data_IF_248309141014
#
_entry.id   IF_248309141014
#
_cell.length_a   1.000
_cell.length_b   1.000
_cell.length_c   1.000
_cell.angle_alpha   90.00
_cell.angle_beta   90.00
_cell.angle_gamma   90.00
#
_symmetry.space_group_name_H-M   'P 1'
#
loop_
_entity.id
_entity.type
_entity.pdbx_description
1 polymer ?
#
# COMPACT_ATOMS: atom_id res chain seq x y z
N UNK A 1 -14.64 -19.07 -2.56
CA UNK A 1 -13.92 -18.42 -1.34
C UNK A 1 -13.90 -16.75 -0.77
N UNK A 2 -14.25 -16.16 -0.95
CA UNK A 2 -14.35 -14.74 -0.68
C UNK A 2 -12.48 -14.08 0.40
N UNK A 3 -12.23 -13.42 -0.96
CA UNK A 3 -10.56 -13.21 -0.37
C UNK A 3 -10.41 -11.93 0.64
N UNK A 4 -10.04 -11.62 1.37
CA UNK A 4 -10.03 -10.58 2.07
C UNK A 4 -9.01 -9.91 3.01
N UNK A 5 -7.78 -10.42 2.43
CA UNK A 5 -6.46 -10.51 2.91
C UNK A 5 -5.63 -9.39 2.55
N UNK A 6 -5.22 -7.94 2.92
CA UNK A 6 -4.59 -7.07 2.48
C UNK A 6 -3.46 -7.10 1.63
N UNK A 7 -3.41 -8.27 0.63
CA UNK A 7 -2.50 -8.48 -0.38
C UNK A 7 -1.51 -9.69 -0.23
N UNK A 8 -1.44 -10.68 -1.90
CA UNK A 8 -2.81 -10.20 -2.77
C UNK A 8 -3.82 -9.83 -1.91
N UNK A 9 -4.68 -9.16 -2.98
CA UNK A 9 -6.16 -8.95 -2.61
C UNK A 9 -6.92 -9.60 -3.65
N UNK A 10 -7.95 -9.59 -3.73
CA UNK A 10 -9.11 -10.37 -4.93
C UNK A 10 -9.05 -9.73 -6.03
N UNK A 11 -8.97 -10.67 -7.14
CA UNK A 11 -9.09 -9.84 -8.65
C UNK A 11 -9.99 -10.22 -9.05
N UNK A 12 -10.62 -9.23 -9.17
CA UNK A 12 -12.18 -8.99 -9.49
C UNK A 12 -12.21 -9.58 -10.90
N UNK A 13 -13.22 -10.20 -11.60
CA UNK A 13 -13.69 -10.64 -12.90
C UNK A 13 -13.44 -9.74 -14.18
N UNK A 14 -13.53 -9.16 -13.61
CA UNK A 14 -13.11 -7.77 -14.81
C UNK A 14 -11.76 -7.34 -15.34
N UNK A 15 -11.21 -7.54 -14.23
CA UNK A 15 -9.67 -7.60 -13.93
C UNK A 15 -9.34 -8.58 -14.54
N UNK A 16 -9.62 -9.52 -14.33
CA UNK A 16 -9.33 -11.53 -14.51
C UNK A 16 -9.27 -11.15 -16.45
N UNK A 17 -10.54 -10.73 -16.97
CA UNK A 17 -10.41 -10.76 -18.37
C UNK A 17 -10.10 -9.95 -19.15
N UNK A 18 -8.84 -9.29 -18.63
CA UNK A 18 -7.39 -8.35 -19.34
C UNK A 18 -6.38 -9.12 -19.33
N UNK A 19 -6.49 -10.42 -18.68
CA UNK A 19 -5.33 -11.34 -18.90
C UNK A 19 -5.83 -12.44 -20.16
N UNK A 20 -6.71 -12.51 -20.67
CA UNK A 20 -7.12 -13.79 -21.41
C UNK A 20 -7.14 -12.93 -22.77
N UNK A 21 -6.44 -12.03 -23.09
CA UNK A 21 -6.31 -10.89 -24.43
C UNK A 21 -5.26 -11.44 -24.99
N UNK A 22 -5.08 -11.06 -26.31
CA UNK A 22 -3.61 -11.52 -26.91
C UNK A 22 -3.01 -10.23 -26.49
N UNK A 23 -1.71 -10.67 -26.08
CA UNK A 23 -0.16 -10.51 -25.28
C UNK A 23 0.08 -9.32 -27.08
N UNK A 24 0.15 -7.71 -26.86
CA UNK A 24 1.07 -7.22 -27.45
C UNK A 24 2.53 -7.56 -27.01
N UNK A 25 3.94 -7.44 -28.15
CA UNK A 25 5.08 -7.31 -27.98
C UNK A 25 5.44 -6.10 -27.61
N UNK A 26 6.20 -5.98 -26.77
CA UNK A 26 6.50 -4.52 -25.48
C UNK A 26 7.32 -3.68 -26.51
N UNK A 27 7.47 -3.93 -27.57
CA UNK A 27 8.30 -2.92 -28.56
C UNK A 27 7.75 -2.76 -30.10
N UNK A 28 6.86 -2.52 -29.67
CA UNK A 28 5.36 -1.81 -31.06
C UNK A 28 4.82 -0.73 -30.31
N UNK A 29 4.47 0.10 -31.23
CA UNK A 29 3.93 1.48 -31.09
C UNK A 29 2.51 1.41 -30.39
N UNK A 30 1.71 0.02 -30.57
CA UNK A 30 0.23 0.05 -29.73
C UNK A 30 0.38 -0.35 -28.38
N UNK A 31 1.84 -0.97 -27.97
CA UNK A 31 2.39 -1.22 -26.73
C UNK A 31 2.88 0.42 -26.27
N UNK A 32 3.84 0.74 -26.73
CA UNK A 32 4.63 1.98 -26.24
C UNK A 32 2.70 2.89 -26.08
N UNK A 33 1.86 3.11 -26.49
CA UNK A 33 0.62 3.78 -26.33
C UNK A 33 -0.03 3.58 -25.48
N UNK A 34 -0.19 2.65 -25.15
CA UNK A 34 -0.89 2.02 -23.78
C UNK A 34 0.04 2.28 -22.50
N UNK A 35 1.76 1.74 -22.67
CA UNK A 35 1.73 2.49 -21.52
C UNK A 35 2.06 3.64 -21.55
N UNK A 36 2.31 4.50 -22.36
CA UNK A 36 2.50 6.42 -22.10
C UNK A 36 1.30 6.49 -21.16
N UNK A 37 -0.32 5.76 -21.86
CA UNK A 37 -1.28 6.44 -20.96
C UNK A 37 -1.73 5.60 -19.89
N UNK A 38 -0.97 4.44 -19.22
CA UNK A 38 -1.02 3.85 -17.75
C UNK A 38 0.37 4.96 -17.38
N UNK A 39 1.19 5.15 -17.97
CA UNK A 39 2.16 6.06 -16.74
C UNK A 39 1.67 7.87 -16.54
N UNK A 40 0.81 8.37 -17.77
CA UNK A 40 -0.32 9.57 -17.81
C UNK A 40 -1.17 9.56 -16.35
N UNK A 41 -2.17 8.18 -16.53
CA UNK A 41 -3.18 8.13 -15.05
C UNK A 41 -2.58 8.39 -14.08
N UNK A 42 -1.35 7.15 -14.04
CA UNK A 42 -0.45 7.12 -12.44
C UNK A 42 0.32 8.80 -12.19
N UNK A 43 0.61 9.18 -12.78
CA UNK A 43 1.17 11.00 -13.10
C UNK A 43 0.09 11.53 -12.94
N UNK A 44 -1.40 11.71 -12.90
CA UNK A 44 -2.21 12.60 -12.43
C UNK A 44 -2.64 11.93 -10.96
N UNK A 45 -2.49 10.44 -11.03
CA UNK A 45 -2.89 9.61 -9.70
C UNK A 45 -2.71 10.24 -8.47
N UNK A 46 -0.77 10.45 -8.89
CA UNK A 46 0.21 10.58 -7.57
C UNK A 46 0.46 11.97 -7.69
N UNK A 47 0.43 12.86 -8.48
CA UNK A 47 0.79 14.44 -8.60
C UNK A 47 2.14 14.77 -9.10
N UNK A 48 3.08 13.37 -9.08
CA UNK A 48 4.23 13.47 -8.95
C UNK A 48 4.89 14.05 -10.28
N UNK A 49 6.11 14.67 -10.69
CA UNK A 49 6.84 14.95 -11.73
C UNK A 49 6.95 13.19 -12.84
N UNK A 50 7.27 12.06 -12.49
CA UNK A 50 7.65 11.14 -12.94
C UNK A 50 7.05 10.16 -12.60
N UNK A 51 6.31 8.79 -13.33
CA UNK A 51 6.37 7.39 -12.68
C UNK A 51 7.09 6.82 -13.43
N UNK A 52 7.75 5.93 -12.83
CA UNK A 52 8.37 4.37 -13.10
C UNK A 52 8.07 3.39 -12.87
N UNK A 53 7.36 2.41 -13.82
CA UNK A 53 7.23 1.00 -13.67
C UNK A 53 8.32 0.00 -14.07
N UNK A 54 8.51 -0.98 -12.31
CA UNK A 54 9.18 -1.66 -12.48
C UNK A 54 9.08 -3.16 -12.35
N UNK A 55 9.54 -4.34 -13.14
CA UNK A 55 8.84 -5.65 -13.13
C UNK A 55 9.76 -6.36 -11.78
N UNK A 56 9.41 -5.91 -10.50
CA UNK A 56 9.40 -6.71 -9.50
C UNK A 56 7.89 -6.56 -8.15
N UNK A 57 8.49 -6.74 -7.40
CA UNK A 57 7.36 -6.72 -6.22
C UNK A 57 8.03 -5.51 -5.86
N UNK A 58 6.85 -4.60 -5.07
CA UNK A 58 6.88 -3.53 -3.90
C UNK A 58 8.35 -3.25 -3.17
N UNK A 59 9.27 -4.61 -2.68
CA UNK A 59 10.65 -4.27 -2.42
C UNK A 59 11.47 -4.18 -3.07
N UNK A 60 11.29 -4.46 -4.44
CA UNK A 60 11.84 -4.13 -4.99
C UNK A 60 12.21 -2.31 -5.81
N UNK A 61 11.13 -1.92 -5.63
CA UNK A 61 10.75 -0.10 -5.58
C UNK A 61 11.54 0.19 -4.33
N UNK A 62 11.31 -0.51 -3.17
CA UNK A 62 12.21 0.35 -1.78
C UNK A 62 13.36 0.28 -2.34
N UNK A 63 14.24 -0.54 -2.32
CA UNK A 63 15.67 -0.89 -2.76
C UNK A 63 16.10 0.08 -3.74
N UNK A 64 15.42 -0.06 -4.75
CA UNK A 64 15.87 0.69 -5.95
C UNK A 64 15.67 2.26 -5.72
N UNK A 65 14.54 2.90 -5.26
CA UNK A 65 14.48 4.41 -4.12
C UNK A 65 15.67 4.43 -3.04
N UNK A 66 15.93 3.88 -2.54
CA UNK A 66 16.97 3.84 -1.28
C UNK A 66 18.42 4.34 -1.92
N UNK A 67 18.75 2.80 -2.89
CA UNK A 67 19.96 2.98 -3.39
C UNK A 67 20.26 3.98 -4.32
N UNK A 68 19.08 4.72 -5.06
CA UNK A 68 19.24 6.09 -5.82
C UNK A 68 19.34 7.12 -5.14
N UNK A 69 18.60 7.46 -4.03
CA UNK A 69 18.36 8.54 -3.36
C UNK A 69 19.41 8.92 -2.09
N UNK A 70 19.49 7.90 -1.56
CA UNK A 70 20.43 8.03 -0.38
C UNK A 70 21.52 7.50 -0.29
N UNK A 71 22.41 9.24 -0.36
CA UNK A 71 24.08 8.71 -0.48
C UNK A 71 25.09 9.26 0.71
N UNK A 72 24.41 8.90 1.57
CA UNK A 72 24.91 8.84 3.21
C UNK A 72 24.70 8.12 4.11
N UNK A 73 23.44 8.96 4.89
CA UNK A 73 23.22 7.99 6.16
C UNK A 73 20.99 8.04 5.66
N UNK A 74 20.84 7.17 6.09
CA UNK A 74 19.43 6.72 5.87
C UNK A 74 18.81 6.65 7.25
N UNK A 75 17.73 7.17 7.07
CA UNK A 75 16.68 7.70 8.87
C UNK A 75 15.32 6.51 8.12
N UNK A 76 14.98 5.71 9.36
CA UNK A 76 13.89 4.89 8.84
C UNK A 76 12.85 4.70 9.76
N UNK A 77 11.61 4.96 9.34
CA UNK A 77 10.71 4.37 10.89
C UNK A 77 10.36 2.90 10.88
N UNK A 78 10.26 2.46 11.72
CA UNK A 78 10.03 0.74 12.38
C UNK A 78 8.88 0.72 13.46
N UNK A 79 7.71 0.50 12.37
CA UNK A 79 6.57 0.04 13.48
C UNK A 79 5.92 -0.96 12.83
N UNK A 80 6.49 -1.99 12.46
CA UNK A 80 6.29 -3.05 11.71
C UNK A 80 7.27 -3.68 10.87
N UNK A 81 6.94 -5.03 10.37
CA UNK A 81 7.25 -5.45 8.96
C UNK A 81 8.27 -4.89 7.88
N UNK A 82 6.91 -3.88 7.66
CA UNK A 82 7.69 -3.11 6.34
C UNK A 82 8.54 -1.86 6.60
N UNK A 83 8.78 -1.52 8.02
CA UNK A 83 9.16 -0.39 8.36
C UNK A 83 10.97 -0.90 8.61
N UNK A 84 11.06 -1.90 9.12
CA UNK A 84 12.00 -3.32 9.75
C UNK A 84 12.98 -3.04 8.02
N UNK A 85 12.39 -3.76 6.86
CA UNK A 85 12.51 -3.54 5.67
C UNK A 85 13.44 -3.07 5.24
N UNK A 86 13.28 -1.45 5.60
CA UNK A 86 14.30 0.12 4.98
C UNK A 86 15.56 -0.27 5.29
N UNK A 87 15.82 -0.30 6.77
CA UNK A 87 16.98 -0.86 7.53
C UNK A 87 17.46 -1.92 6.80
N UNK A 88 16.96 -3.56 6.70
CA UNK A 88 17.22 -4.80 6.05
C UNK A 88 18.08 -4.49 4.60
N UNK A 89 17.15 -3.51 3.91
CA UNK A 89 18.08 -2.92 2.45
C UNK A 89 19.18 -2.07 2.79
N UNK A 90 18.85 -0.96 3.93
CA UNK A 90 20.18 -0.19 3.57
C UNK A 90 20.99 -1.11 4.09
N UNK A 91 21.71 -2.21 5.28
CA UNK A 91 22.14 -3.32 5.53
C UNK A 91 22.60 -3.89 4.22
N UNK A 92 22.05 -4.18 3.16
CA UNK A 92 22.57 -5.45 2.42
C UNK A 92 23.42 -4.23 1.25
N UNK A 93 22.79 -3.30 1.20
CA UNK A 93 23.94 -2.18 0.42
C UNK A 93 24.58 -1.22 1.17
N UNK A 94 25.18 -1.39 2.40
CA UNK A 94 26.09 -0.97 3.07
C UNK A 94 25.96 0.36 3.76
N UNK A 95 24.25 1.13 3.62
CA UNK A 95 24.41 2.21 3.44
C UNK A 95 23.96 2.25 5.36
N UNK A 96 24.96 2.92 6.28
CA UNK A 96 24.67 3.51 7.61
C UNK A 96 22.56 4.28 7.58
N UNK A 97 21.87 3.35 8.82
CA UNK A 97 20.79 3.81 8.82
C UNK A 97 20.90 3.93 10.24
N UNK A 98 19.99 4.88 10.38
CA UNK A 98 19.11 5.19 11.70
C UNK A 98 17.86 4.74 11.91
N UNK A 99 17.61 4.03 12.73
CA UNK A 99 15.93 3.38 12.93
C UNK A 99 15.49 4.25 14.42
N UNK A 100 14.18 4.70 14.09
CA UNK A 100 13.59 4.81 14.79
C UNK A 100 12.04 3.84 15.19
N UNK A 101 11.80 3.56 16.34
CA UNK A 101 11.33 2.33 16.44
C UNK A 101 9.98 2.69 17.55
N UNK A 102 9.03 2.01 16.47
CA UNK A 102 7.74 2.26 17.25
C UNK A 102 7.15 1.06 17.83
N UNK A 103 6.36 0.97 18.68
CA UNK A 103 5.24 0.07 18.53
C UNK A 103 4.02 -0.54 17.48
N UNK A 104 3.85 -1.14 17.20
CA UNK A 104 2.61 -1.53 15.91
C UNK A 104 1.52 -0.68 15.85
N UNK A 105 1.13 -0.68 16.58
CA UNK A 105 -0.33 0.34 17.10
C UNK A 105 0.33 2.03 16.95
N UNK A 106 1.18 2.44 17.31
CA UNK A 106 1.57 3.48 17.44
C UNK A 106 2.12 3.92 16.48
N UNK A 107 1.50 5.69 15.79
CA UNK A 107 2.15 6.51 14.66
C UNK A 107 3.21 7.15 14.88
N UNK A 108 4.19 7.14 14.32
CA UNK A 108 5.33 8.06 14.07
C UNK A 108 4.89 9.60 14.42
N UNK A 109 5.98 10.11 15.47
CA UNK A 109 6.27 11.41 15.55
C UNK A 109 6.93 12.55 14.92
N UNK A 110 6.25 13.67 14.55
CA UNK A 110 7.23 14.43 13.98
C UNK A 110 8.23 14.92 14.53
N UNK A 111 8.16 15.66 15.98
CA UNK A 111 9.18 16.01 16.65
C UNK A 111 10.06 14.77 16.83
N UNK A 112 9.54 13.84 17.22
CA UNK A 112 10.79 12.63 16.92
C UNK A 112 12.33 12.65 16.13
N UNK A 113 11.75 12.83 14.70
CA UNK A 113 11.95 12.71 13.72
C UNK A 113 12.58 13.92 13.18
N UNK A 114 12.49 15.13 13.37
CA UNK A 114 12.87 16.02 12.93
C UNK A 114 14.26 15.93 14.63
N UNK A 115 13.96 15.77 15.83
CA UNK A 115 15.15 15.94 16.44
C UNK A 115 16.25 14.68 16.02
N UNK A 116 15.81 13.44 15.39
CA UNK A 116 16.82 12.53 15.32
C UNK A 116 17.50 12.88 13.85
N UNK A 117 16.83 13.99 13.00
CA UNK A 117 17.81 14.36 11.34
C UNK A 117 18.56 15.67 12.26
N UNK A 118 17.85 16.46 13.14
CA UNK A 118 19.28 17.22 13.72
C UNK A 118 20.34 16.89 14.74
N UNK A 119 20.05 15.90 14.95
CA UNK A 119 21.02 15.04 16.05
C UNK A 119 22.13 14.12 15.00
N UNK A 120 21.84 14.01 14.02
CA UNK A 120 22.31 13.16 12.62
C UNK A 120 22.85 13.98 11.61
N UNK A 121 23.35 15.04 11.38
CA UNK A 121 23.29 15.57 10.05
C UNK A 121 23.59 15.00 8.36
N UNK A 122 24.33 14.38 8.48
CA UNK A 122 24.44 13.57 7.55
C UNK A 122 23.63 12.36 7.15
N UNK A 123 21.98 12.40 7.51
CA UNK A 123 20.85 11.67 6.91
C UNK A 123 20.93 12.59 5.92
N UNK A 124 21.01 11.75 4.82
CA UNK A 124 20.25 12.55 3.65
C UNK A 124 19.10 12.21 3.07
N UNK A 125 18.82 10.84 3.28
CA UNK A 125 17.31 10.10 3.14
C UNK A 125 16.43 9.65 4.17
N UNK A 126 15.40 10.06 4.16
CA UNK A 126 14.51 9.69 5.05
C UNK A 126 13.37 8.79 4.43
N UNK A 127 13.01 7.30 5.12
CA UNK A 127 11.72 6.31 4.74
C UNK A 127 10.52 6.11 5.83
N UNK A 128 9.27 5.89 5.28
CA UNK A 128 8.49 5.87 6.05
C UNK A 128 7.45 4.98 5.23
N UNK A 129 6.63 4.19 5.95
CA UNK A 129 5.08 3.39 5.37
C UNK A 129 4.27 4.54 5.06
N UNK A 130 3.45 5.20 4.57
CA UNK A 130 2.12 5.24 4.91
C UNK A 130 1.15 4.50 5.88
N UNK A 131 0.96 3.53 5.33
CA UNK A 131 0.26 2.25 5.92
C UNK A 131 1.09 1.24 5.96
N UNK A 132 1.84 1.05 7.68
CA UNK A 132 2.47 -0.36 7.98
C UNK A 132 1.11 -1.39 7.88
N UNK A 133 1.45 -2.09 6.82
CA UNK A 133 0.19 -3.07 6.78
C UNK A 133 0.49 -4.24 7.45
N UNK A 134 1.53 -4.52 8.61
CA UNK A 134 1.36 -5.38 9.28
C UNK A 134 0.77 -5.58 10.83
N UNK A 135 0.05 -4.72 10.80
CA UNK A 135 -0.79 -3.82 12.24
C UNK A 135 -1.62 -3.23 11.82
N UNK A 136 -1.78 -2.40 10.71
CA UNK A 136 -2.98 -1.77 9.38
C UNK A 136 -3.13 -0.67 10.23
N UNK A 137 -1.69 0.27 10.67
CA UNK A 137 -1.33 1.57 11.13
C UNK A 137 -0.75 2.64 10.01
N UNK A 138 -2.29 3.70 9.80
CA UNK A 138 -1.73 4.82 9.26
C UNK A 138 -0.77 5.46 10.07
N UNK A 139 0.59 6.32 9.30
CA UNK A 139 1.27 7.26 9.76
C UNK A 139 0.92 8.45 8.85
N UNK A 140 1.11 9.65 9.84
CA UNK A 140 0.70 10.93 9.12
C UNK A 140 2.06 11.44 8.34
N UNK A 141 2.07 10.73 7.24
CA UNK A 141 3.06 11.11 6.19
C UNK A 141 3.30 12.51 5.70
N UNK A 142 2.13 12.92 5.25
CA UNK A 142 2.09 14.06 5.09
C UNK A 142 2.88 15.59 5.89
N UNK A 143 1.75 15.68 7.24
CA UNK A 143 2.84 16.03 8.13
C UNK A 143 4.13 15.78 8.69
N UNK A 144 4.52 14.92 8.46
CA UNK A 144 6.05 13.96 8.45
C UNK A 144 6.90 15.06 7.32
N UNK A 145 6.73 14.93 6.31
CA UNK A 145 7.38 15.23 5.10
C UNK A 145 7.42 16.66 4.80
N UNK A 146 5.69 17.43 5.30
CA UNK A 146 6.12 18.78 5.20
C UNK A 146 7.31 19.57 6.35
N UNK A 147 6.96 18.63 7.50
CA UNK A 147 8.00 19.36 8.59
C UNK A 147 9.21 18.98 8.25
N UNK A 148 10.33 17.64 7.25
CA UNK A 148 11.11 17.65 7.06
C UNK A 148 11.70 18.77 6.41
N UNK A 149 10.76 19.19 5.25
CA UNK A 149 10.78 19.91 4.00
C UNK A 149 11.14 21.37 4.60
N UNK A 150 10.56 21.70 5.48
CA UNK A 150 11.02 23.49 6.32
C UNK A 150 11.92 23.15 7.12
N UNK A 151 12.10 22.11 7.55
CA UNK A 151 13.41 22.23 8.48
C UNK A 151 15.09 21.89 7.69
N UNK A 152 14.66 21.02 6.54
CA UNK A 152 15.83 20.75 5.80
C UNK A 152 15.28 20.42 4.48
N UNK A 153 14.99 21.05 3.97
CA UNK A 153 14.86 20.90 2.22
C UNK A 153 15.53 19.56 1.46
N UNK A 154 17.04 19.47 1.86
CA UNK A 154 17.86 18.37 0.94
C UNK A 154 17.48 16.94 1.33
N UNK A 155 16.90 16.66 2.65
CA UNK A 155 16.59 15.43 2.99
C UNK A 155 15.57 14.69 1.93
N UNK A 156 16.10 13.70 1.33
CA UNK A 156 14.83 12.95 0.15
C UNK A 156 13.93 12.11 1.15
N UNK A 157 12.67 12.40 0.84
CA UNK A 157 11.22 11.97 1.87
C UNK A 157 11.04 10.54 0.82
N UNK A 158 11.51 9.52 1.11
CA UNK A 158 10.65 7.97 0.41
C UNK A 158 9.64 7.64 1.19
N UNK A 159 8.73 7.24 0.41
CA UNK A 159 7.50 6.99 1.16
C UNK A 159 6.41 5.36 0.80
N UNK A 160 6.78 4.63 1.41
CA UNK A 160 6.19 3.35 0.67
C UNK A 160 4.77 3.40 1.25
N UNK A 161 3.65 3.73 0.03
CA UNK A 161 2.60 3.37 -0.14
C UNK A 161 1.87 2.41 -0.47
N UNK A 162 2.47 1.07 -0.81
CA UNK A 162 2.04 0.19 -1.30
C UNK A 162 0.63 0.13 -0.86
N UNK A 163 0.34 0.04 0.41
CA UNK A 163 -1.06 -0.17 1.09
C UNK A 163 -1.92 1.29 0.79
N UNK A 164 -1.49 1.77 0.62
CA UNK A 164 -1.86 3.33 1.01
C UNK A 164 -2.57 3.99 -0.91
N UNK A 165 -1.47 4.02 -1.48
CA UNK A 165 -1.81 4.60 -3.02
C UNK A 165 -3.11 3.60 -3.48
N UNK A 166 -4.07 4.63 -3.84
CA UNK A 166 -5.24 3.96 -4.78
C UNK A 166 -6.71 2.99 -3.57
N UNK A 167 -6.63 3.83 -2.16
CA UNK A 167 -7.31 3.76 -1.02
C UNK A 167 -7.36 5.14 -0.93
N UNK A 168 -6.83 5.99 -0.37
CA UNK A 168 -7.66 7.43 0.57
C UNK A 168 -6.57 8.18 -0.64
N UNK A 169 -6.63 9.64 -0.57
CA UNK A 169 -5.98 11.10 -1.24
C UNK A 169 -4.88 11.09 -0.36
N UNK A 170 -3.60 11.07 -0.82
CA UNK A 170 -2.55 11.76 -0.53
C UNK A 170 -1.81 12.71 -0.68
N UNK A 171 -1.56 13.42 0.32
CA UNK A 171 -1.55 15.04 -0.37
C UNK A 171 0.43 14.98 -0.07
N UNK A 172 0.79 14.98 -1.34
CA UNK A 172 2.46 14.25 -1.42
C UNK A 172 3.45 15.37 -1.58
N UNK A 173 2.78 16.59 -1.66
CA UNK A 173 3.69 17.90 -2.62
C UNK A 173 5.35 17.62 -1.79
N UNK A 174 5.28 17.19 -0.66
CA UNK A 174 6.61 17.10 -0.08
C UNK A 174 7.27 15.94 0.12
N UNK A 175 6.96 15.13 -0.92
CA UNK A 175 7.55 13.33 -1.12
C UNK A 175 8.40 13.69 -2.30
N UNK A 176 9.75 12.79 -2.11
CA UNK A 176 10.31 12.83 -3.44
C UNK A 176 10.41 11.14 -3.77
N UNK A 177 10.16 10.35 -3.21
CA UNK A 177 9.95 9.23 -4.18
C UNK A 177 8.63 8.69 -3.71
N UNK A 178 7.31 8.36 -4.37
CA UNK A 178 5.78 7.82 -3.67
C UNK A 178 6.04 6.24 -4.39
N UNK A 179 5.95 4.66 -3.17
CA UNK A 179 6.32 3.63 -3.89
C UNK A 179 5.05 3.24 -4.29
N UNK A 180 4.19 2.24 -5.14
CA UNK A 180 3.00 1.37 -5.29
C UNK A 180 3.72 -0.05 -5.72
N UNK A 181 2.05 -0.83 -5.38
CA UNK A 181 2.85 -2.22 -5.80
C UNK A 181 1.29 -2.81 -7.28
N UNK A 182 1.19 -3.63 -7.72
CA UNK A 182 0.48 -4.14 -8.47
C UNK A 182 -0.90 -4.77 -7.51
N UNK A 183 -0.62 -5.87 -6.31
CA UNK A 183 -1.08 -6.69 -5.64
C UNK A 183 -2.14 -6.07 -4.40
N UNK A 184 -2.25 -4.74 -4.62
CA UNK A 184 -3.40 -4.20 -3.57
C UNK A 184 -4.14 -3.47 -4.35
N UNK A 185 -4.26 -2.10 -4.26
CA UNK A 185 -6.03 -1.43 -4.20
C UNK A 185 -5.85 -1.70 -6.27
N UNK A 186 -4.37 -1.98 -6.68
CA UNK A 186 -4.86 -2.00 -8.17
C UNK A 186 -5.40 -3.21 -8.67
N UNK A 187 -5.48 -4.68 -7.74
CA UNK A 187 -6.43 -5.68 -8.22
C UNK A 187 -5.57 -6.64 -9.13
N UNK A 188 -4.23 -6.63 -9.19
CA UNK A 188 -3.27 -7.44 -10.03
C UNK A 188 -2.43 -8.21 -9.56
N UNK A 189 -1.87 -9.45 -10.14
CA UNK A 189 -1.25 -10.54 -9.14
C UNK A 189 0.64 -9.61 -8.92
N UNK A 190 0.61 -10.01 -8.09
CA UNK A 190 2.27 -9.59 -7.66
C UNK A 190 3.19 -9.97 -9.29
N UNK A 191 3.93 -9.12 -9.40
CA UNK A 191 5.34 -8.78 -10.58
C UNK A 191 5.49 -7.40 -10.47
N UNK A 192 4.45 -6.41 -10.72
CA UNK A 192 4.74 -5.04 -10.83
C UNK A 192 4.78 -4.06 -9.69
N UNK A 193 5.66 -2.96 -9.89
CA UNK A 193 5.99 -2.02 -8.84
C UNK A 193 6.10 -0.64 -9.15
N UNK A 194 5.63 0.29 -8.85
CA UNK A 194 5.99 1.55 -9.38
C UNK A 194 6.68 2.69 -8.06
N UNK A 195 7.36 3.76 -8.96
CA UNK A 195 7.76 4.39 -8.36
C UNK A 195 7.54 5.93 -8.96
N UNK A 196 6.62 6.92 -8.18
CA UNK A 196 6.90 7.95 -8.35
C UNK A 196 7.58 8.72 -7.95
N UNK A 197 8.32 9.79 -8.29
CA UNK A 197 8.73 10.81 -8.32
C UNK A 197 8.76 12.39 -8.86
N UNK A 198 9.46 13.28 -7.43
CA UNK A 198 9.67 14.53 -7.59
C UNK A 198 10.60 15.03 -8.55
N UNK A 199 10.81 16.28 -9.08
CA UNK A 199 11.78 16.84 -10.09
C UNK A 199 13.04 16.77 -9.22
N UNK A 200 13.09 16.76 -7.74
CA UNK A 200 14.22 16.89 -7.35
C UNK A 200 14.73 15.58 -7.22
N UNK A 201 14.50 14.23 -6.78
CA UNK A 201 14.65 13.12 -7.04
C UNK A 201 14.93 12.66 -8.73
N UNK A 202 14.53 13.42 -9.77
CA UNK A 202 14.92 12.90 -11.15
C UNK A 202 16.34 13.07 -11.30
N UNK A 203 16.61 14.65 -10.83
CA UNK A 203 17.77 15.45 -10.51
C UNK A 203 18.69 14.58 -10.00
N UNK A 204 18.43 13.95 -9.21
CA UNK A 204 19.83 13.56 -8.19
C UNK A 204 19.67 11.92 -8.68
N UNK A 205 18.40 11.35 -9.30
CA UNK A 205 18.76 9.81 -10.10
C UNK A 205 19.80 10.32 -11.58
N UNK A 206 19.33 11.72 -12.00
CA UNK A 206 20.06 11.76 -13.55
C UNK A 206 21.64 12.01 -13.03
N UNK A 207 22.19 12.20 -12.19
CA UNK A 207 23.21 12.90 -11.87
C UNK A 207 23.98 10.86 -11.51
N UNK A 208 23.36 10.12 -11.37
CA UNK A 208 23.69 9.10 -10.27
C UNK A 208 23.69 7.89 -10.93
N UNK A 209 24.15 6.95 -11.47
CA UNK A 209 24.41 6.18 -11.69
C UNK A 209 24.34 4.41 -11.18
N UNK A 210 23.11 4.17 -10.21
CA UNK A 210 23.50 3.10 -9.29
C UNK A 210 22.50 1.88 -9.53
N UNK A 211 23.06 0.53 -9.16
CA UNK A 211 22.40 -0.33 -9.25
C UNK A 211 22.54 -0.76 -10.77
N UNK A 212 21.78 -1.88 -11.26
CA UNK A 212 22.11 -2.46 -12.45
C UNK A 212 20.58 -2.84 -12.75
N UNK A 213 20.01 -3.69 -12.38
CA UNK A 213 18.56 -4.06 -12.41
C UNK A 213 17.32 -3.13 -11.91
N UNK A 214 17.61 -2.65 -11.07
CA UNK A 214 17.19 -1.64 -10.36
C UNK A 214 17.92 -0.04 -10.76
N UNK A 215 18.30 0.35 -11.79
CA UNK A 215 18.92 1.45 -12.07
C UNK A 215 17.84 2.23 -12.72
N UNK A 216 17.00 3.37 -12.05
CA UNK A 216 16.24 3.97 -12.27
C UNK A 216 16.76 5.37 -12.86
N UNK A 217 18.00 5.61 -13.69
CA UNK A 217 18.24 6.18 -14.58
C UNK A 217 18.29 6.01 -15.75
N UNK A 218 18.66 4.54 -15.95
CA UNK A 218 18.38 3.66 -16.92
C UNK A 218 16.85 3.76 -17.61
N UNK A 219 16.05 3.42 -15.96
CA UNK A 219 14.49 3.06 -16.37
C UNK A 219 13.78 4.80 -16.87
N UNK A 220 14.12 5.85 -16.05
CA UNK A 220 14.03 7.13 -16.42
C UNK A 220 14.10 7.58 -17.83
N UNK A 221 15.22 7.15 -18.15
CA UNK A 221 15.79 7.64 -19.88
C UNK A 221 14.87 6.47 -20.99
N UNK A 222 14.17 5.19 -20.29
CA UNK A 222 13.70 4.19 -21.42
C UNK A 222 12.11 4.97 -21.59
N UNK A 223 11.75 5.26 -20.22
CA UNK A 223 10.54 4.93 -19.91
C UNK A 223 9.72 5.95 -20.06
N UNK A 224 10.77 7.66 -20.48
CA UNK A 224 10.58 8.43 -21.55
C UNK A 224 9.89 9.25 -22.46
N UNK A 225 10.60 7.45 -23.26
CA UNK A 225 10.80 6.90 -24.72
C UNK A 225 9.44 5.31 -24.60
N UNK A 226 8.96 5.74 -23.88
CA UNK A 226 7.32 4.85 -23.65
C UNK A 226 8.18 3.35 -24.31
N UNK A 227 9.54 3.06 -23.34
CA UNK A 227 9.69 1.76 -23.21
C UNK A 227 10.41 1.44 -21.95
N UNK A 228 10.78 -0.07 -21.82
CA UNK A 228 11.26 -0.20 -20.82
C UNK A 228 13.07 -1.09 -21.01
N UNK A 229 13.93 -0.68 -20.00
CA UNK A 229 15.14 -1.26 -19.81
C UNK A 229 15.29 -2.84 -19.88
N UNK A 230 14.28 -3.36 -19.99
CA UNK A 230 14.47 -4.66 -19.79
C UNK A 230 12.78 -5.55 -20.23
N UNK A 231 12.43 -6.35 -20.13
CA UNK A 231 11.45 -6.95 -20.30
C UNK A 231 9.98 -6.33 -19.65
N UNK A 232 9.15 -5.80 -20.80
CA UNK A 232 7.90 -5.29 -19.41
C UNK A 232 7.28 -6.55 -19.06
N UNK A 233 6.72 -5.80 -17.90
CA UNK A 233 5.38 -6.64 -17.63
C UNK A 233 4.21 -6.55 -18.36
N UNK A 234 4.20 -7.02 -19.64
CA UNK A 234 3.17 -6.68 -20.63
C UNK A 234 1.82 -6.60 -19.47
N UNK A 235 1.15 -7.84 -19.59
CA UNK A 235 -0.35 -7.87 -18.63
C UNK A 235 -0.68 -7.12 -17.59
N UNK A 236 0.41 -6.66 -16.46
CA UNK A 236 0.20 -5.89 -16.00
C UNK A 236 0.33 -4.44 -16.37
N UNK A 237 0.59 -3.82 -17.26
CA UNK A 237 0.77 -2.56 -18.05
C UNK A 237 -0.84 -2.84 -18.84
N UNK A 238 -1.31 -3.46 -19.17
CA UNK A 238 -2.66 -3.85 -20.00
C UNK A 238 -3.77 -4.08 -18.53
N UNK A 239 -3.68 -4.64 -17.99
CA UNK A 239 -4.50 -4.01 -16.62
C UNK A 239 -4.59 -3.22 -15.54
N UNK A 240 -3.40 -2.59 -15.83
CA UNK A 240 -3.28 -1.16 -15.04
C UNK A 240 -4.08 0.10 -15.94
N UNK A 241 -4.33 -0.44 -17.49
CA UNK A 241 -5.29 0.52 -18.41
C UNK A 241 -6.66 0.11 -18.16
N UNK A 242 -7.00 -1.29 -17.81
CA UNK A 242 -8.58 -1.90 -17.34
C UNK A 242 -8.41 -1.41 -16.01
N UNK A 243 -7.32 -0.93 -15.00
CA UNK A 243 -7.92 -0.59 -13.58
C UNK A 243 -8.08 1.38 -14.04
N UNK A 244 -7.65 1.97 -14.44
CA UNK A 244 -8.31 3.40 -15.00
C UNK A 244 -9.58 3.59 -15.68
N UNK A 245 -10.06 2.69 -16.48
CA UNK A 245 -11.21 2.58 -17.57
C UNK A 245 -12.33 2.02 -15.59
N UNK A 246 -12.05 1.14 -15.11
CA UNK A 246 -13.11 0.71 -14.14
C UNK A 246 -13.07 2.22 -13.28
N UNK A 247 -11.76 2.58 -12.53
CA UNK A 247 -12.37 3.96 -11.99
C UNK A 247 -12.92 4.85 -12.67
N UNK A 248 -12.42 5.01 -14.10
CA UNK A 248 -13.53 6.07 -14.56
C UNK A 248 -15.35 5.75 -14.84
N UNK A 249 -15.33 4.53 -14.50
CA UNK A 249 -16.41 3.64 -14.70
C UNK A 249 -17.31 3.96 -13.31
N UNK A 250 -16.91 4.24 -12.13
CA UNK A 250 -16.62 4.17 -11.04
C UNK A 250 -17.37 5.90 -10.65
N UNK A 251 -17.01 7.40 -11.44
CA UNK A 251 -16.97 8.29 -11.70
C UNK A 251 -15.44 8.92 -11.04
N UNK A 252 -14.58 7.87 -10.84
CA UNK A 252 -13.09 8.95 -10.97
C UNK A 252 -12.47 8.18 -9.58
N UNK A 253 -11.11 8.75 -9.12
CA UNK A 253 -10.35 8.40 -7.70
C UNK A 253 -11.69 8.81 -6.71
N UNK A 254 -12.23 10.20 -6.68
CA UNK A 254 -13.06 10.42 -5.76
C UNK A 254 -13.93 9.72 -5.77
N UNK A 255 -14.38 9.36 -6.06
CA UNK A 255 -15.77 8.00 -5.77
C UNK A 255 -14.86 6.98 -5.30
N UNK A 256 -14.36 6.90 -5.94
CA UNK A 256 -13.13 4.94 -5.14
C UNK A 256 -12.78 5.45 -4.02
N UNK A 257 -12.43 6.67 -3.36
CA UNK A 257 -11.77 6.88 -2.32
C UNK A 257 -12.73 7.30 -1.13
N UNK A 258 -14.18 7.80 -1.77
CA UNK A 258 -15.13 7.62 -0.82
C UNK A 258 -15.69 6.63 -0.36
N UNK A 259 -16.04 5.73 -1.35
CA UNK A 259 -16.67 4.09 -1.54
C UNK A 259 -15.55 3.19 -0.32
N UNK A 260 -14.23 3.04 -0.60
CA UNK A 260 -13.12 2.73 0.36
C UNK A 260 -13.07 3.36 1.63
N UNK A 261 -13.82 4.55 2.20
CA UNK A 261 -13.75 5.16 3.43
C UNK A 261 -14.82 4.84 3.85
N UNK A 262 -15.90 4.70 3.34
CA UNK A 262 -17.41 4.31 3.82
C UNK A 262 -17.40 2.98 4.02
N UNK A 263 -16.68 1.14 3.49
CA UNK A 263 -16.46 0.43 3.81
C UNK A 263 -15.31 0.13 5.04
N UNK A 264 -14.69 0.70 4.94
CA UNK A 264 -13.64 0.87 6.10
C UNK A 264 -14.07 1.45 7.21
N UNK A 265 -14.69 2.60 7.47
CA UNK A 265 -15.26 2.82 8.71
C UNK A 265 -16.79 1.68 8.78
N UNK A 266 -17.45 1.33 7.96
CA UNK A 266 -18.42 0.35 8.37
C UNK A 266 -18.21 -0.76 8.83
N UNK A 267 -16.94 -1.33 8.39
CA UNK A 267 -16.05 -2.29 8.66
C UNK A 267 -15.65 -2.36 9.92
N UNK A 268 -14.90 -1.21 10.81
CA UNK A 268 -14.55 -0.23 12.14
C UNK A 268 -15.76 -0.40 12.99
N UNK A 269 -17.15 0.08 12.65
CA UNK A 269 -17.94 0.23 13.33
C UNK A 269 -19.08 -1.35 13.83
N UNK A 270 -19.04 -1.98 12.70
CA UNK A 270 -19.09 -3.85 12.79
C UNK A 270 -18.12 -4.01 13.92
N UNK A 271 -17.09 -4.15 13.67
CA UNK A 271 -16.07 -4.87 14.34
C UNK A 271 -16.51 -4.55 15.73
N UNK A 272 -16.61 -3.12 16.20
CA UNK A 272 -16.76 -2.92 17.72
C UNK A 272 -17.82 -3.23 18.22
N UNK A 273 -18.86 -3.29 17.26
CA UNK A 273 -20.49 -3.70 17.71
C UNK A 273 -20.19 -5.37 18.09
N UNK A 274 -19.23 -5.83 17.64
CA UNK A 274 -18.81 -7.31 17.94
C UNK A 274 -18.62 -7.49 19.70
N UNK A 275 -17.95 -6.59 20.14
CA UNK A 275 -17.19 -6.06 21.14
C UNK A 275 -15.80 -6.58 20.83
N UNK A 276 -15.55 -6.65 19.35
CA UNK A 276 -13.84 -6.75 19.68
C UNK A 276 -13.16 -5.10 19.31
N UNK A 277 -12.13 -5.40 19.43
CA UNK A 277 -11.06 -4.11 19.89
C UNK A 277 -10.17 -3.81 18.05
N UNK A 278 -10.05 -2.88 17.84
CA UNK A 278 -9.01 -2.46 16.39
C UNK A 278 -7.97 -2.20 17.67
N UNK A 279 -7.09 -2.88 16.47
CA UNK A 279 -5.55 -3.01 16.87
C UNK A 279 -4.78 -1.42 16.82
N UNK A 280 -4.91 -0.82 15.80
CA UNK A 280 -3.91 0.46 15.55
C UNK A 280 -4.38 1.86 16.08
N UNK A 281 -3.91 2.63 16.91
CA UNK A 281 -4.20 3.73 17.33
C UNK A 281 -4.97 4.89 16.41
N UNK A 282 -3.96 4.51 15.18
CA UNK A 282 -4.60 5.40 13.74
C UNK A 282 -4.95 4.45 12.55
N UNK A 283 -5.82 3.65 12.88
CA UNK A 283 -6.53 2.97 11.57
C UNK A 283 -6.36 3.09 10.16
N UNK A 284 -5.77 2.68 9.61
CA UNK A 284 -5.87 2.94 7.84
C UNK A 284 -7.05 2.47 7.34
N UNK A 285 -7.63 3.08 5.88
CA UNK A 285 -8.95 2.87 5.62
C UNK A 285 -8.44 1.85 4.47
N UNK A 286 -6.89 1.32 4.50
CA UNK A 286 -6.32 -0.04 3.74
C UNK A 286 -7.60 -1.51 4.00
N UNK A 287 -7.23 -1.30 5.39
CA UNK A 287 -7.55 -2.34 6.52
C UNK A 287 -7.96 -2.37 7.25
N UNK A 288 -9.28 -3.05 8.43
CA UNK A 288 -9.45 -2.93 9.65
C UNK A 288 -8.56 -4.13 10.02
N UNK A 289 -7.92 -4.41 11.34
CA UNK A 289 -7.01 -4.93 12.38
C UNK A 289 -7.72 -5.25 13.18
N UNK A 290 -7.66 -6.18 13.36
CA UNK A 290 -8.28 -6.96 15.09
C UNK A 290 -7.71 -7.62 15.96
N UNK A 291 -7.68 -7.28 17.25
CA UNK A 291 -6.70 -7.75 18.09
C UNK A 291 -8.00 -8.68 18.58
N UNK A 292 -7.63 -10.63 18.75
CA UNK A 292 -8.16 -11.21 19.79
C UNK A 292 -7.01 -12.39 19.70
N UNK A 293 -7.21 -13.27 20.82
CA UNK A 293 -6.66 -14.29 21.58
C UNK A 293 -7.20 -16.11 20.47
N UNK A 294 -8.20 -15.16 20.11
CA UNK A 294 -8.71 -16.26 19.35
C UNK A 294 -8.74 -16.26 18.01
N UNK A 295 -7.91 -15.36 17.27
CA UNK A 295 -7.44 -15.08 15.82
C UNK A 295 -6.92 -16.35 15.12
N UNK A 296 -6.48 -16.55 15.11
CA UNK A 296 -5.95 -18.03 14.88
C UNK A 296 -7.46 -18.96 14.76
N UNK A 297 -7.79 -19.47 15.54
CA UNK A 297 -9.31 -20.24 15.48
C UNK A 297 -10.30 -19.58 14.40
N UNK A 298 -10.79 -18.39 15.11
CA UNK A 298 -11.29 -17.43 13.96
C UNK A 298 -11.28 -17.51 12.95
N UNK A 299 -10.04 -17.47 12.05
CA UNK A 299 -9.45 -17.37 10.98
C UNK A 299 -9.58 -18.66 9.99
N UNK A 300 -9.09 -19.87 10.94
CA UNK A 300 -9.48 -21.36 9.75
C UNK A 300 -11.21 -21.59 10.07
N UNK A 301 -11.59 -21.49 10.94
CA UNK A 301 -13.21 -21.54 10.61
C UNK A 301 -14.12 -20.69 10.06
N UNK A 302 -13.54 -19.44 9.53
CA UNK A 302 -13.77 -18.57 8.89
C UNK A 302 -13.40 -19.33 7.17
N UNK A 303 -12.53 -19.52 7.18
CA UNK A 303 -11.80 -20.42 6.07
C UNK A 303 -13.05 -21.39 5.91
N UNK A 304 -12.51 -22.34 6.78
CA UNK A 304 -13.00 -23.82 6.67
C UNK A 304 -14.55 -23.91 6.23
N UNK A 305 -15.15 -23.11 7.46
CA UNK A 305 -16.85 -23.57 6.93
C UNK A 305 -17.53 -21.82 6.31
N UNK A 306 -17.08 -20.69 6.69
CA UNK A 306 -17.94 -19.73 5.88
C UNK A 306 -16.87 -19.37 4.45
N UNK A 307 -15.69 -20.26 3.92
CA UNK A 307 -15.18 -19.43 2.85
C UNK A 307 -15.13 -18.20 2.42
N UNK A 308 -14.65 -17.41 4.06
CA UNK A 308 -13.98 -16.38 3.80
C UNK A 308 -12.43 -16.42 4.76
N UNK A 309 -11.72 -15.73 3.66
CA UNK A 309 -10.51 -15.47 3.98
C UNK A 309 -9.79 -14.39 4.43
N UNK A 310 -9.53 -13.80 6.09
CA UNK A 310 -8.82 -13.13 6.98
C UNK A 310 -7.31 -13.39 6.63
N UNK A 311 -6.70 -11.97 6.47
CA UNK A 311 -5.10 -12.42 6.71
C UNK A 311 -4.80 -12.39 8.55
N UNK A 312 -4.19 -13.35 8.95
CA UNK A 312 -3.11 -13.06 10.24
C UNK A 312 -2.53 -11.58 10.59
N UNK A 313 -1.93 -11.75 11.33
CA UNK A 313 -0.93 -10.98 12.03
C UNK A 313 0.60 -11.61 11.58
N UNK A 314 1.83 -11.15 11.42
CA UNK A 314 3.14 -11.45 11.65
C UNK A 314 4.07 -11.56 13.08
N UNK A 315 4.47 -12.06 13.12
CA UNK A 315 5.71 -12.08 14.39
C UNK A 315 6.15 -10.79 14.84
N UNK A 316 5.47 -10.34 15.96
CA UNK A 316 5.19 -11.18 17.25
C UNK A 316 3.81 -11.27 17.19
N UNK A 317 2.77 -11.08 16.11
CA UNK A 317 1.25 -10.83 16.50
C UNK A 317 0.79 -11.71 15.70
N UNK A 318 1.52 -12.81 15.32
CA UNK A 318 1.39 -13.85 14.14
C UNK A 318 -0.46 -14.60 14.58
N UNK A 319 -0.72 -14.82 15.77
CA UNK A 319 -1.77 -15.41 16.22
C UNK A 319 -2.69 -14.60 16.56
N UNK A 320 -2.26 -13.46 17.23
CA UNK A 320 -3.35 -12.43 17.95
C UNK A 320 -3.97 -11.59 17.03
N UNK A 321 -3.33 -11.09 15.72
CA UNK A 321 -4.22 -10.61 14.77
C UNK A 321 -4.75 -10.97 13.61
N UNK A 322 -6.39 -10.02 13.18
CA UNK A 322 -7.37 -10.42 12.08
C UNK A 322 -6.91 -9.17 11.76
N UNK A 323 -6.85 -9.58 9.92
CA UNK A 323 -6.84 -8.16 9.12
C UNK A 323 -7.92 -8.23 8.29
N UNK A 324 -8.77 -7.43 7.72
CA UNK A 324 -9.97 -7.44 6.79
C UNK A 324 -9.67 -6.46 6.25
N UNK A 325 -9.37 -6.80 4.72
CA UNK A 325 -8.69 -5.60 3.66
C UNK A 325 -10.00 -4.89 3.09
N UNK A 326 -10.13 -3.78 2.65
CA UNK A 326 -11.05 -2.73 2.00
C UNK A 326 -10.23 -2.30 0.68
N UNK A 327 -9.05 -2.56 0.65
CA UNK A 327 -8.05 -2.29 -0.78
C UNK A 327 -9.20 -3.17 -1.93
N UNK A 328 -8.59 -2.33 -3.12
CA UNK A 328 -9.76 -2.39 -4.74
C UNK A 328 -11.12 -2.13 -4.61
N UNK A 329 -11.56 -2.61 -5.86
CA UNK A 329 -13.64 -2.65 -5.85
C UNK A 329 -13.77 -3.67 -5.21
N UNK A 330 -14.70 -3.30 -3.83
CA UNK A 330 -14.80 -5.25 -3.35
C UNK A 330 -16.84 -4.46 -3.00
N UNK A 331 -17.79 -5.43 -4.09
CA UNK A 331 -19.22 -5.20 -3.92
C UNK A 331 -19.50 -5.32 -2.77
N UNK A 332 -20.48 -4.30 -2.04
CA UNK A 332 -21.20 -4.47 -0.64
C UNK A 332 -21.39 -5.30 -0.02
N UNK A 333 -22.08 -6.46 -0.44
CA UNK A 333 -22.66 -7.93 -0.01
C UNK A 333 -21.63 -8.43 0.24
N UNK A 334 -20.36 -8.39 -0.73
CA UNK A 334 -19.20 -9.28 -0.05
C UNK A 334 -18.29 -9.03 1.59
N UNK A 335 -18.75 -7.98 1.77
CA UNK A 335 -18.30 -6.92 3.32
C UNK A 335 -19.26 -7.31 3.86
N UNK A 336 -20.56 -7.15 4.09
CA UNK A 336 -21.55 -7.47 4.44
C UNK A 336 -21.53 -9.09 4.92
N UNK A 337 -21.25 -9.90 4.17
CA UNK A 337 -21.47 -11.21 4.23
C UNK A 337 -19.91 -11.84 5.04
N UNK A 338 -19.10 -10.92 4.84
CA UNK A 338 -17.66 -11.49 5.97
C UNK A 338 -17.88 -11.10 6.87
N UNK A 339 -18.63 -10.17 7.13
CA UNK A 339 -18.42 -9.67 8.90
C UNK A 339 -19.41 -10.55 9.12
N UNK A 340 -20.48 -10.78 8.40
CA UNK A 340 -21.96 -11.68 9.27
C UNK A 340 -21.32 -12.80 9.68
N UNK A 341 -20.35 -13.49 8.62
CA UNK A 341 -19.08 -14.87 8.82
C UNK A 341 -18.39 -14.68 10.29
N UNK A 342 -18.32 -13.44 10.24
CA UNK A 342 -17.42 -13.19 11.53
C UNK A 342 -18.11 -13.45 12.91
N UNK A 343 -19.24 -12.93 12.71
CA UNK A 343 -20.24 -12.98 13.84
C UNK A 343 -20.55 -14.44 14.03
N UNK A 344 -20.92 -15.48 13.09
CA UNK A 344 -21.34 -16.54 13.37
C UNK A 344 -19.95 -17.73 13.67
N UNK A 345 -18.92 -17.13 12.96
CA UNK A 345 -17.65 -17.78 13.58
C UNK A 345 -17.39 -17.31 15.63
N UNK A 346 -17.78 -16.23 15.75
CA UNK A 346 -17.62 -16.02 16.88
C UNK A 346 -18.61 -16.77 17.87
N UNK A 347 -19.95 -16.80 17.57
CA UNK A 347 -20.91 -18.17 18.02
C UNK A 347 -20.30 -19.57 17.89
N UNK A 348 -19.38 -19.55 16.81
CA UNK A 348 -19.61 -21.43 17.01
C UNK A 348 -18.65 -21.40 17.47
N UNK A 349 -17.78 -20.51 18.44
CA UNK A 349 -16.54 -20.56 19.32
C UNK A 349 -17.01 -20.52 20.87
N UNK A 350 -18.26 -19.90 20.88
CA UNK A 350 -19.16 -19.96 22.27
C UNK A 350 -18.21 -18.44 22.56
N UNK A 351 -17.75 -17.43 21.93
CA UNK A 351 -17.46 -16.42 22.29
C UNK A 351 -18.00 -15.07 22.63
N UNK A 352 -19.61 -15.04 21.55
CA UNK A 352 -20.28 -14.40 21.63
C UNK A 352 -21.91 -15.09 20.67
N UNK A 353 -22.84 -14.77 21.28
CA UNK A 353 -24.16 -15.32 21.01
C UNK A 353 -24.67 -14.58 19.78
N UNK A 354 -25.17 -15.01 18.56
CA UNK A 354 -25.35 -14.34 17.03
C UNK A 354 -26.91 -13.83 17.74
N UNK A 355 -26.73 -12.59 16.60
CA UNK A 355 -28.00 -11.23 16.76
C UNK A 355 -28.18 -10.50 16.03
N UNK A 356 -27.11 -10.83 14.71
CA UNK A 356 -26.97 -10.12 13.37
C UNK A 356 -26.35 -8.59 13.39
N UNK A 357 -26.07 -8.16 14.92
CA UNK A 357 -25.08 -7.24 14.92
C UNK A 357 -24.30 -6.51 14.42
N UNK A 358 -23.38 -7.24 12.97
CA UNK A 358 -21.96 -7.17 12.50
C UNK A 358 -22.30 -6.64 11.08
N UNK A 359 -23.81 -7.44 10.50
CA UNK A 359 -24.13 -7.13 9.05
C UNK A 359 -25.42 -5.60 9.55
N UNK A 360 -26.20 -5.82 10.40
CA UNK A 360 -27.47 -4.47 10.89
C UNK A 360 -26.15 -3.33 11.20
N UNK A 361 -25.45 -3.37 11.58
CA UNK A 361 -24.03 -1.67 11.68
C UNK A 361 -23.31 -1.93 10.96
N UNK A 362 -23.23 -2.89 10.19
CA UNK A 362 -22.34 -2.36 8.86
C UNK A 362 -22.73 -1.59 7.87
N UNK A 363 -24.41 -2.41 7.55
CA UNK A 363 -25.31 -1.55 6.29
C UNK A 363 -25.64 -0.58 7.06
N UNK A 364 -26.13 -0.68 8.19
CA UNK A 364 -26.86 1.20 8.27
C UNK A 364 -25.39 2.05 8.68
N UNK A 365 -23.99 1.81 8.64
CA UNK A 365 -23.01 2.63 8.88
C UNK A 365 -22.63 3.05 7.43
N UNK A 366 -23.17 2.11 6.79
CA UNK A 366 -22.14 2.14 5.33
C UNK A 366 -23.40 3.33 4.07
N UNK A 367 -24.72 2.70 4.60
CA UNK A 367 -25.83 3.68 4.08
C UNK A 367 -25.84 4.98 4.34
N UNK A 368 -25.74 5.48 6.02
CA UNK A 368 -25.74 6.84 6.15
C UNK A 368 -24.24 7.93 5.58
N UNK A 369 -23.25 7.12 5.64
CA UNK A 369 -22.06 8.22 5.01
C UNK A 369 -22.45 8.14 3.95
#
# INVERSE_FOLDING_TARGET
MLLFTPGPVAINEEMRSSFSQPMPHHRTKDFEKIFQSVRENLKKMTGLEEVLLLSSSGTGAMEASVISLCQKELLFVNAGKFGERFGKIAKAHFIKAHELVYEWDTPAQVDEILNALEANPNIDAFCIQACESSGGLRHPVEKIAQAIKETNPNVFVIVDAITALGVEPLEITHVDALIGGSQKAFMLPPAMSLIALSQKAIECIEERNTGFYFNLKSELKNQRNNTTSYTAPILHTLGLQRYFELVRNLGGFEALYKETKRVALATQKAVLALGLKIFPKSPSLSMTTIVSEHAKELRNLLKEKYQVQFAGGQEPYKDTLIRINHMGIIPVYKSAYALNALELALNDLDLRKFDGAANATFLKQYYEI
#
